data_IF_371123096578
#
_entry.id   IF_371123096578
#
_cell.length_a   1.000
_cell.length_b   1.000
_cell.length_c   1.000
_cell.angle_alpha   90.00
_cell.angle_beta   90.00
_cell.angle_gamma   90.00
#
_symmetry.space_group_name_H-M   'P 1'
#
loop_
_entity.id
_entity.type
_entity.pdbx_description
1 polymer ?
#
# COMPACT_ATOMS: atom_id res chain seq x y z
N UNK A 1 14.20 -32.16 49.59
CA UNK A 1 14.10 -30.90 48.73
C UNK A 1 14.21 -31.38 48.09
N UNK A 2 12.95 -31.51 46.87
CA UNK A 2 12.63 -31.69 45.70
C UNK A 2 12.74 -31.19 44.34
N UNK A 3 13.35 -32.05 43.40
CA UNK A 3 14.40 -31.35 42.24
C UNK A 3 13.33 -31.21 41.59
N UNK A 4 11.96 -31.41 41.48
CA UNK A 4 10.75 -30.84 41.22
C UNK A 4 10.36 -29.28 41.37
N UNK A 5 10.47 -29.61 42.19
CA UNK A 5 10.23 -27.63 42.24
C UNK A 5 11.12 -26.14 42.47
N UNK A 6 12.68 -26.71 42.13
CA UNK A 6 13.80 -26.02 41.31
C UNK A 6 12.88 -25.92 40.05
N UNK A 7 12.98 -26.69 39.36
CA UNK A 7 12.71 -26.56 37.49
C UNK A 7 11.52 -26.25 37.21
N UNK A 8 10.72 -26.16 38.40
CA UNK A 8 9.09 -25.55 37.81
C UNK A 8 9.45 -23.40 38.33
N UNK A 9 10.02 -23.55 38.89
CA UNK A 9 10.65 -21.90 39.01
C UNK A 9 11.56 -21.38 38.24
N UNK A 10 12.73 -22.10 37.53
CA UNK A 10 13.09 -22.47 36.58
C UNK A 10 12.11 -21.90 35.07
N UNK A 11 11.42 -22.60 35.46
CA UNK A 11 10.41 -22.57 34.41
C UNK A 11 9.71 -20.86 34.03
N UNK A 12 8.80 -20.71 35.29
CA UNK A 12 8.55 -19.67 35.60
C UNK A 12 9.08 -18.44 35.32
N UNK A 13 10.81 -18.26 35.84
CA UNK A 13 11.33 -17.48 35.43
C UNK A 13 11.86 -17.51 33.96
N UNK A 14 11.83 -18.30 33.05
CA UNK A 14 11.78 -17.81 31.51
C UNK A 14 10.96 -17.64 30.80
N UNK A 15 9.68 -18.15 31.52
CA UNK A 15 8.29 -17.27 31.19
C UNK A 15 8.19 -16.23 31.26
N UNK A 16 8.60 -15.89 32.14
CA UNK A 16 8.60 -14.08 32.94
C UNK A 16 9.73 -12.99 31.99
N UNK A 17 10.70 -13.85 31.35
CA UNK A 17 11.92 -12.91 31.04
C UNK A 17 11.65 -13.23 29.57
N UNK A 18 11.13 -13.87 28.25
CA UNK A 18 10.12 -13.50 27.41
C UNK A 18 10.31 -12.51 27.02
N UNK A 19 11.15 -11.71 25.88
CA UNK A 19 10.63 -10.43 25.41
C UNK A 19 9.39 -10.27 25.06
N UNK A 20 8.61 -9.43 25.21
CA UNK A 20 7.22 -9.14 24.73
C UNK A 20 7.69 -9.32 23.19
N UNK A 21 6.86 -9.87 22.50
CA UNK A 21 6.70 -9.42 20.62
C UNK A 21 6.47 -7.66 20.78
N UNK A 22 7.86 -7.30 20.60
CA UNK A 22 7.82 -6.43 20.49
C UNK A 22 6.81 -6.53 18.66
N UNK A 23 6.07 -5.81 18.75
CA UNK A 23 5.21 -5.18 17.28
C UNK A 23 5.86 -4.41 16.72
N UNK A 24 6.61 -4.09 15.82
CA UNK A 24 6.73 -3.17 14.69
C UNK A 24 5.51 -2.25 14.55
N UNK A 25 5.51 -1.32 16.02
CA UNK A 25 4.53 0.18 15.51
C UNK A 25 5.15 0.48 14.32
N UNK A 26 5.04 -0.02 13.37
CA UNK A 26 5.61 0.99 12.41
C UNK A 26 4.86 2.38 12.11
N UNK A 27 5.95 3.42 12.93
CA UNK A 27 4.93 5.03 12.77
C UNK A 27 5.55 5.01 11.24
N UNK A 28 4.14 4.81 10.50
CA UNK A 28 4.00 5.15 9.05
C UNK A 28 3.34 6.32 9.39
N UNK A 29 3.84 7.44 9.92
CA UNK A 29 3.53 8.68 9.39
C UNK A 29 2.23 8.54 8.32
N UNK A 30 0.80 8.65 8.27
CA UNK A 30 -0.17 7.68 7.40
C UNK A 30 0.09 9.39 6.48
N UNK A 31 0.67 9.34 5.35
CA UNK A 31 0.90 10.17 4.16
C UNK A 31 -0.96 10.00 3.90
N UNK A 32 -1.62 11.07 3.73
CA UNK A 32 -2.80 11.02 3.53
C UNK A 32 -3.07 10.37 2.12
N UNK A 33 -3.85 9.65 1.81
CA UNK A 33 -3.99 8.51 0.58
C UNK A 33 -4.49 9.80 -0.26
N UNK A 34 -3.70 9.66 -1.68
CA UNK A 34 -4.08 10.80 -2.66
C UNK A 34 -5.75 11.09 -2.62
N UNK A 35 -6.01 12.31 -3.37
CA UNK A 35 -7.55 12.70 -3.35
C UNK A 35 -8.03 12.00 -4.95
N UNK A 36 -9.57 11.97 -4.50
CA UNK A 36 -10.32 11.50 -5.27
C UNK A 36 -9.67 12.59 -7.30
N UNK A 37 -9.54 11.72 -7.91
CA UNK A 37 -9.40 12.75 -9.64
C UNK A 37 -10.57 13.12 -10.21
N UNK A 38 -11.31 13.83 -10.83
CA UNK A 38 -11.89 14.14 -11.41
C UNK A 38 -12.12 14.11 -13.58
N UNK A 39 -10.17 14.16 -13.57
CA UNK A 39 -10.09 14.04 -14.76
C UNK A 39 -9.52 15.84 -15.12
N UNK A 40 -9.43 16.64 -14.21
CA UNK A 40 -9.00 18.27 -14.72
C UNK A 40 -7.50 18.02 -14.63
N UNK A 41 -7.56 18.20 -16.35
CA UNK A 41 -5.93 18.55 -16.98
C UNK A 41 -5.24 19.05 -16.33
N UNK A 42 -4.87 20.19 -15.36
CA UNK A 42 -4.43 21.10 -14.89
C UNK A 42 -4.19 20.51 -13.35
N UNK A 43 -4.65 19.49 -13.12
CA UNK A 43 -4.53 19.06 -11.28
C UNK A 43 -3.78 17.50 -11.78
N UNK A 44 -4.15 16.81 -12.87
CA UNK A 44 -3.07 15.66 -13.59
C UNK A 44 -1.73 15.59 -13.01
N UNK A 45 -0.90 16.09 -13.20
CA UNK A 45 0.23 16.07 -13.16
C UNK A 45 0.57 15.79 -11.53
N UNK A 46 -0.40 17.13 -10.66
CA UNK A 46 -0.08 16.95 -9.75
C UNK A 46 -0.45 15.63 -8.77
N UNK A 47 -1.68 15.05 -9.04
CA UNK A 47 -2.29 13.63 -9.10
C UNK A 47 -1.94 12.66 -9.36
N UNK A 48 -0.56 12.54 -10.59
CA UNK A 48 0.42 11.58 -10.69
C UNK A 48 1.70 11.48 -9.24
N UNK A 49 1.92 13.08 -9.55
CA UNK A 49 2.98 12.89 -8.14
C UNK A 49 2.60 12.34 -7.11
N UNK A 50 1.30 13.40 -6.44
CA UNK A 50 0.74 12.30 -5.28
C UNK A 50 0.75 10.69 -5.10
N UNK A 51 0.49 9.89 -6.44
CA UNK A 51 0.09 8.91 -6.21
C UNK A 51 1.81 8.07 -6.26
N UNK A 52 2.79 8.90 -7.21
CA UNK A 52 3.98 8.43 -6.74
C UNK A 52 4.87 8.45 -5.72
N UNK A 53 4.13 9.91 -5.05
CA UNK A 53 4.75 9.61 -3.34
C UNK A 53 4.37 8.97 -2.60
N UNK A 54 3.29 8.45 -3.04
CA UNK A 54 2.62 7.68 -2.16
C UNK A 54 3.10 6.31 -2.30
N UNK A 55 3.35 5.60 -3.24
CA UNK A 55 3.70 4.21 -3.58
C UNK A 55 5.31 4.18 -3.11
N UNK A 56 6.24 4.92 -3.30
CA UNK A 56 7.25 5.53 -3.22
C UNK A 56 7.53 5.49 -1.22
N UNK A 57 6.85 5.76 -0.70
CA UNK A 57 6.17 5.30 0.80
C UNK A 57 6.14 3.98 1.13
N UNK A 58 5.29 3.03 0.51
CA UNK A 58 4.83 2.25 0.68
C UNK A 58 5.15 0.87 -0.38
N UNK A 59 6.18 0.97 -1.02
CA UNK A 59 6.85 0.28 -1.82
C UNK A 59 6.41 -1.98 -1.76
N UNK A 60 6.48 -2.15 -0.30
CA UNK A 60 5.93 -3.78 -0.24
C UNK A 60 4.30 -3.86 -0.44
N UNK A 61 3.68 -2.81 -0.86
CA UNK A 61 2.39 -2.83 -0.94
C UNK A 61 1.74 -2.76 -2.71
N UNK A 62 2.75 -1.96 -3.39
CA UNK A 62 2.77 -1.65 -4.80
C UNK A 62 3.98 -2.20 -5.46
N UNK A 63 4.25 -3.77 -4.90
CA UNK A 63 5.32 -4.59 -5.59
C UNK A 63 5.21 -4.83 -7.02
N UNK A 64 3.98 -4.46 -8.01
CA UNK A 64 3.45 -4.52 -9.84
C UNK A 64 3.11 -3.38 -10.63
N UNK A 65 3.35 -2.95 -11.54
CA UNK A 65 2.51 -2.25 -11.92
C UNK A 65 1.10 -2.02 -11.97
N UNK A 66 1.00 -3.35 -12.38
CA UNK A 66 -0.57 -3.79 -11.69
C UNK A 66 -1.76 -3.29 -10.53
N UNK A 67 -0.79 -3.57 -9.49
CA UNK A 67 -1.22 -2.81 -7.91
C UNK A 67 -1.36 -1.10 -8.25
N UNK A 68 -0.35 -0.65 -8.99
CA UNK A 68 -0.32 0.65 -9.15
C UNK A 68 -1.07 1.09 -9.65
N UNK A 69 -1.14 0.59 -10.99
CA UNK A 69 -2.08 1.22 -12.24
C UNK A 69 -3.89 0.94 -11.24
N UNK A 70 -4.53 -0.37 -10.74
CA UNK A 70 -5.42 -0.11 -10.01
C UNK A 70 -5.62 0.76 -8.69
N UNK A 71 -4.60 1.12 -8.20
CA UNK A 71 -4.51 1.91 -7.14
C UNK A 71 -4.76 3.45 -7.79
N UNK A 72 -4.35 3.76 -8.51
CA UNK A 72 -4.44 5.00 -9.78
C UNK A 72 -6.09 5.09 -10.05
N UNK A 73 -6.48 4.34 -10.52
CA UNK A 73 -7.86 3.63 -10.89
C UNK A 73 -8.63 3.97 -9.97
N UNK A 74 -8.47 3.49 -8.39
CA UNK A 74 -9.50 3.36 -7.23
C UNK A 74 -9.93 5.14 -6.67
N UNK A 75 -8.75 6.16 -7.73
CA UNK A 75 -8.41 7.58 -7.07
C UNK A 75 -9.63 8.30 -7.85
N UNK A 76 -9.79 7.81 -9.26
CA UNK A 76 -10.86 8.32 -10.24
C UNK A 76 -12.09 8.29 -10.05
N UNK A 77 -12.71 9.25 -10.44
CA UNK A 77 -14.14 10.15 -10.47
C UNK A 77 -14.82 10.25 -11.59
N UNK A 78 -16.17 10.71 -11.69
CA UNK A 78 -16.50 11.25 -12.54
C UNK A 78 -16.20 11.01 -14.16
N UNK A 79 -15.96 11.68 -15.06
CA UNK A 79 -15.38 11.54 -16.53
C UNK A 79 -14.52 10.34 -16.49
N UNK A 80 -13.09 10.87 -15.62
CA UNK A 80 -11.96 10.11 -15.92
C UNK A 80 -12.54 8.75 -15.34
N UNK A 81 -13.44 8.55 -14.13
CA UNK A 81 -13.53 6.51 -13.73
C UNK A 81 -14.19 5.82 -15.30
N UNK A 82 -15.23 6.44 -16.04
CA UNK A 82 -15.51 5.99 -16.86
C UNK A 82 -14.80 5.81 -17.93
N UNK A 83 -13.20 6.97 -18.18
CA UNK A 83 -12.38 6.19 -18.82
C UNK A 83 -11.54 5.24 -19.05
N UNK A 84 -11.70 4.83 -17.43
CA UNK A 84 -10.77 4.11 -16.55
C UNK A 84 -11.84 2.52 -16.67
N UNK A 85 -12.92 2.68 -16.73
CA UNK A 85 -13.53 1.53 -16.68
C UNK A 85 -14.15 0.49 -17.98
N UNK A 86 -13.98 1.82 -19.09
CA UNK A 86 -13.94 1.35 -20.54
C UNK A 86 -12.40 0.68 -20.68
N UNK A 87 -10.94 0.91 -20.09
CA UNK A 87 -9.78 0.78 -20.17
C UNK A 87 -9.94 -0.48 -19.91
N UNK A 88 -10.15 -0.95 -18.75
CA UNK A 88 -10.48 -2.09 -18.02
C UNK A 88 -11.38 -3.41 -18.55
N UNK A 89 -12.27 -2.66 -19.16
CA UNK A 89 -13.48 -3.91 -19.69
C UNK A 89 -12.76 -4.14 -21.21
N UNK A 90 -11.89 -3.49 -21.57
CA UNK A 90 -11.26 -3.62 -23.14
C UNK A 90 -9.47 -4.70 -22.94
N UNK A 91 -10.00 -5.02 -21.56
CA UNK A 91 -8.34 -5.72 -21.25
C UNK A 91 -6.90 -5.12 -21.73
N UNK A 92 -6.88 -2.93 -22.09
CA UNK A 92 -6.10 -2.40 -22.82
C UNK A 92 -4.82 -2.77 -21.99
N UNK A 93 -3.74 -3.05 -23.10
CA UNK A 93 -1.89 -3.10 -22.56
C UNK A 93 -1.61 -2.38 -22.14
N UNK A 94 -2.40 -1.05 -22.01
CA UNK A 94 -2.06 0.33 -20.80
C UNK A 94 -2.19 -0.11 -19.57
N UNK A 95 -3.03 -1.57 -18.81
CA UNK A 95 -3.35 -1.87 -18.00
C UNK A 95 -2.25 -2.53 -17.18
N UNK A 96 -1.05 -2.85 -17.96
CA UNK A 96 0.53 -3.63 -17.81
C UNK A 96 1.75 -3.27 -17.48
N UNK A 97 1.54 -1.77 -18.06
CA UNK A 97 2.70 -0.99 -17.40
C UNK A 97 2.66 0.00 -16.97
N UNK A 98 2.90 0.81 -16.21
CA UNK A 98 2.81 1.89 -15.45
C UNK A 98 2.97 3.03 -15.41
N UNK A 99 4.37 2.65 -16.82
CA UNK A 99 5.32 4.39 -17.89
C UNK A 99 3.85 4.34 -18.65
N UNK A 100 3.45 3.31 -19.53
CA UNK A 100 2.18 3.30 -20.47
C UNK A 100 1.37 3.72 -20.24
N UNK A 101 1.00 3.49 -19.09
CA UNK A 101 -0.53 3.98 -18.12
C UNK A 101 -0.10 5.25 -17.75
N UNK A 102 0.65 5.47 -17.52
CA UNK A 102 1.01 7.29 -16.94
C UNK A 102 0.94 8.26 -18.26
N UNK A 103 2.13 7.73 -19.61
CA UNK A 103 1.91 8.66 -20.83
C UNK A 103 0.43 8.89 -21.08
N UNK A 104 -0.09 8.26 -21.33
CA UNK A 104 -1.72 8.15 -22.15
C UNK A 104 -2.61 8.73 -21.15
N UNK A 105 -2.16 9.17 -19.64
CA UNK A 105 -3.30 9.55 -18.30
C UNK A 105 -3.10 11.38 -19.07
#
# INVERSE_FOLDING_TARGET
MDANHFTELVQALRESLQPLPVTPSASTCPMAKPAAFSGEAAACSGFLLQCSLYFELQPHQFVNDRAKITFIMSLLSGGALQWAESLWNSYSPLTRSLDAFVDHF
#
